data_IF_595974804728
#
_entry.id   IF_595974804728
#
_cell.length_a   1.000
_cell.length_b   1.000
_cell.length_c   1.000
_cell.angle_alpha   90.00
_cell.angle_beta   90.00
_cell.angle_gamma   90.00
#
_symmetry.space_group_name_H-M   'P 1'
#
loop_
_entity.id
_entity.type
_entity.pdbx_description
1 polymer ?
#
# COMPACT_ATOMS: atom_id res chain seq x y z
N UNK A 1 14.30 -6.38 9.36
CA UNK A 1 13.26 -7.26 8.73
C UNK A 1 12.03 -6.19 7.81
N UNK A 2 11.92 -6.46 6.72
CA UNK A 2 10.92 -5.75 6.22
C UNK A 2 9.47 -6.31 6.88
N UNK A 3 8.91 -4.98 7.15
CA UNK A 3 7.36 -5.96 7.65
C UNK A 3 6.60 -5.91 6.12
N UNK A 4 5.63 -6.53 6.75
CA UNK A 4 4.79 -6.71 5.05
C UNK A 4 3.35 -7.51 5.69
N UNK A 5 2.65 -6.57 4.84
CA UNK A 5 0.94 -7.28 4.79
C UNK A 5 0.24 -7.96 3.67
N UNK A 6 -0.50 -8.99 4.01
CA UNK A 6 -1.10 -9.97 3.00
C UNK A 6 -2.53 -9.38 3.12
N UNK A 7 -3.14 -9.13 2.04
CA UNK A 7 -4.24 -8.79 0.98
C UNK A 7 -4.74 -9.55 0.32
N UNK A 8 -5.95 -9.95 0.35
CA UNK A 8 -6.97 -10.09 -0.51
C UNK A 8 -6.51 -9.93 -2.00
N UNK A 9 -6.95 -10.24 -3.47
CA UNK A 9 -7.01 -9.34 -4.29
C UNK A 9 -8.18 -8.69 -4.96
N UNK A 10 -7.59 -7.88 -5.49
CA UNK A 10 -8.64 -6.63 -5.64
C UNK A 10 -8.83 -6.61 -6.62
N UNK A 11 -9.50 -5.90 -7.40
CA UNK A 11 -9.65 -5.03 -8.65
C UNK A 11 -8.80 -4.81 -9.75
N UNK A 12 -7.95 -4.72 -9.07
CA UNK A 12 -6.34 -3.72 -9.80
C UNK A 12 -5.09 -4.82 -9.97
N UNK A 13 -4.77 -4.94 -10.74
CA UNK A 13 -3.21 -5.48 -10.77
C UNK A 13 -2.12 -5.51 -9.89
N UNK A 14 -0.93 -6.24 -9.72
CA UNK A 14 0.09 -5.89 -8.92
C UNK A 14 0.98 -4.60 -9.25
N UNK A 15 1.17 -4.26 -10.56
CA UNK A 15 1.26 -3.13 -11.47
C UNK A 15 0.63 -2.15 -11.36
N UNK A 16 -0.83 -2.20 -11.77
CA UNK A 16 -1.78 -1.09 -11.43
C UNK A 16 -1.23 -0.24 -10.12
N UNK A 17 -1.74 -1.32 -8.59
CA UNK A 17 -1.99 -0.65 -7.46
C UNK A 17 -0.22 -0.01 -7.16
N UNK A 18 0.87 -0.73 -7.87
CA UNK A 18 1.98 0.15 -7.87
C UNK A 18 2.36 1.20 -8.31
N UNK A 19 1.42 1.71 -9.85
CA UNK A 19 1.27 2.72 -10.20
C UNK A 19 0.39 3.78 -9.51
N UNK A 20 -0.69 3.15 -8.78
CA UNK A 20 -1.22 3.96 -8.05
C UNK A 20 -0.52 4.75 -6.59
N UNK A 21 0.00 3.57 -6.00
CA UNK A 21 0.82 4.04 -4.65
C UNK A 21 1.69 5.14 -4.84
N UNK A 22 2.64 5.06 -6.02
CA UNK A 22 3.24 5.97 -6.74
C UNK A 22 2.61 7.67 -6.91
N UNK A 23 1.80 7.36 -7.79
CA UNK A 23 0.93 8.78 -7.47
C UNK A 23 0.58 9.45 -6.19
N UNK A 24 0.25 8.42 -5.04
CA UNK A 24 0.25 8.81 -4.13
C UNK A 24 1.16 9.21 -3.14
N UNK A 25 2.22 8.89 -3.49
CA UNK A 25 3.60 9.71 -2.95
C UNK A 25 3.98 10.33 -3.93
N UNK A 26 3.63 11.00 -5.07
CA UNK A 26 4.11 12.06 -5.57
C UNK A 26 2.85 13.38 -5.26
N UNK A 27 1.60 12.45 -4.98
CA UNK A 27 0.46 13.56 -4.31
C UNK A 27 1.03 13.96 -2.71
N UNK A 28 1.69 13.49 -1.94
CA UNK A 28 2.14 13.49 -0.80
C UNK A 28 3.03 14.80 -0.83
N UNK A 29 3.69 14.31 -1.78
CA UNK A 29 5.10 15.94 -2.21
C UNK A 29 4.44 16.91 -2.13
N UNK A 30 3.03 17.20 -3.03
CA UNK A 30 2.58 18.29 -3.58
C UNK A 30 1.50 18.71 -2.23
N UNK A 31 0.64 18.01 -2.26
CA UNK A 31 -0.74 18.46 -1.56
C UNK A 31 0.30 18.52 0.34
N UNK A 32 -0.45 19.74 0.58
CA UNK A 32 0.18 20.49 2.13
C UNK A 32 -0.57 19.03 2.99
N UNK A 33 -2.30 18.77 3.14
CA UNK A 33 -2.55 18.10 3.50
C UNK A 33 -2.26 16.98 4.42
N UNK A 34 -2.08 16.11 3.01
CA UNK A 34 -1.53 14.82 3.00
C UNK A 34 -0.03 14.49 2.99
N UNK A 35 0.63 15.86 3.05
CA UNK A 35 1.86 15.84 3.37
C UNK A 35 2.15 15.58 5.00
N UNK A 36 1.21 16.47 5.62
CA UNK A 36 0.86 16.31 6.92
C UNK A 36 0.42 15.52 7.70
N UNK A 37 -0.30 14.72 7.21
CA UNK A 37 -0.98 13.38 7.90
C UNK A 37 0.52 11.97 7.54
N UNK A 38 1.52 12.24 6.07
CA UNK A 38 2.36 11.19 6.45
C UNK A 38 3.24 11.86 7.38
N UNK A 39 3.67 12.50 8.01
CA UNK A 39 4.84 13.47 8.44
C UNK A 39 4.07 13.00 10.04
N UNK A 40 2.88 13.10 10.20
CA UNK A 40 2.48 12.54 11.49
C UNK A 40 2.92 11.27 12.06
N UNK A 41 2.87 10.47 11.34
CA UNK A 41 3.67 8.82 11.06
C UNK A 41 5.00 8.86 10.80
N UNK A 42 5.34 9.82 11.42
CA UNK A 42 7.13 10.12 11.40
C UNK A 42 7.79 9.72 9.93
N UNK A 43 7.15 9.70 8.76
CA UNK A 43 7.73 10.09 7.65
C UNK A 43 8.09 11.11 6.77
N UNK A 44 9.13 11.48 6.10
CA UNK A 44 9.31 12.74 5.42
C UNK A 44 8.57 11.99 3.78
N UNK A 45 7.22 12.87 3.28
CA UNK A 45 7.11 12.49 1.94
C UNK A 45 7.97 12.70 0.53
N UNK A 46 8.95 13.57 1.11
CA UNK A 46 10.35 13.79 0.16
C UNK A 46 11.11 12.80 0.43
N UNK A 47 11.23 11.83 1.00
CA UNK A 47 11.85 11.16 1.32
C UNK A 47 11.50 9.50 0.89
N UNK A 48 10.02 9.06 0.55
CA UNK A 48 9.35 8.75 -0.31
C UNK A 48 9.43 8.30 -1.07
N UNK A 49 9.93 7.02 -1.55
CA UNK A 49 10.47 6.33 -3.33
C UNK A 49 9.44 5.81 -3.14
N UNK A 50 8.86 4.95 -4.74
CA UNK A 50 7.86 4.71 -4.98
C UNK A 50 7.96 2.89 -4.34
N UNK A 51 9.56 2.67 -4.52
CA UNK A 51 10.10 1.81 -3.89
C UNK A 51 9.62 1.26 -2.56
N UNK A 52 9.47 1.90 -1.78
CA UNK A 52 9.03 2.15 -0.21
C UNK A 52 7.67 1.36 0.30
N UNK A 53 7.15 1.67 -0.94
CA UNK A 53 6.17 0.33 -0.75
C UNK A 53 6.10 -0.69 -1.87
N UNK A 54 6.62 -1.68 -1.71
CA UNK A 54 6.43 -2.74 -2.91
C UNK A 54 5.37 -3.50 -2.71
N UNK A 55 4.16 -3.89 -3.89
CA UNK A 55 3.76 -4.79 -4.59
C UNK A 55 3.66 -5.89 -5.12
N UNK A 56 3.61 -7.31 -4.64
CA UNK A 56 4.11 -8.45 -5.29
C UNK A 56 2.61 -9.02 -5.14
N UNK A 57 2.33 -10.10 -6.67
CA UNK A 57 1.30 -11.39 -6.04
C UNK A 57 1.95 -12.24 -6.04
N UNK A 58 1.39 -12.96 -4.89
CA UNK A 58 1.77 -14.43 -4.15
C UNK A 58 2.05 -15.13 -5.58
N UNK A 59 2.53 -15.81 -5.87
CA UNK A 59 2.25 -16.43 -7.53
C UNK A 59 2.47 -17.65 -6.59
N UNK A 60 2.74 -18.38 -5.74
CA UNK A 60 2.43 -19.64 -4.77
C UNK A 60 1.18 -19.98 -5.18
N UNK A 61 0.22 -19.30 -5.15
CA UNK A 61 -1.34 -19.85 -5.52
C UNK A 61 -1.57 -18.88 -7.25
N UNK A 62 -1.70 -20.25 -7.82
CA UNK A 62 -2.13 -20.06 -9.35
C UNK A 62 -3.72 -20.38 -9.62
N UNK A 63 -4.56 -20.28 -8.38
CA UNK A 63 -5.62 -19.92 -8.37
C UNK A 63 -5.98 -18.37 -8.52
N UNK A 64 -6.36 -17.70 -9.25
CA UNK A 64 -6.63 -16.15 -9.32
C UNK A 64 -7.64 -15.65 -8.16
N UNK A 65 -8.50 -16.78 -7.86
CA UNK A 65 -9.39 -16.55 -6.40
C UNK A 65 -8.75 -16.49 -5.11
N UNK A 66 -7.74 -17.22 -5.40
CA UNK A 66 -7.06 -17.21 -4.07
C UNK A 66 -5.48 -16.25 -4.02
N UNK A 67 -5.42 -16.17 -4.81
CA UNK A 67 -4.03 -15.09 -5.19
C UNK A 67 -4.09 -14.31 -4.29
N UNK A 68 -3.01 -13.76 -3.48
CA UNK A 68 -2.85 -12.83 -2.37
C UNK A 68 -1.69 -11.85 -2.91
N UNK A 69 -2.11 -10.44 -2.57
CA UNK A 69 -1.13 -9.55 -2.56
C UNK A 69 -0.21 -9.56 -1.48
N UNK A 70 0.74 -9.16 -1.70
CA UNK A 70 1.79 -9.28 -0.45
C UNK A 70 2.37 -7.71 -0.61
N UNK A 71 2.26 -6.70 0.55
CA UNK A 71 2.45 -5.46 -0.06
C UNK A 71 4.13 -5.40 1.19
N UNK A 72 4.83 -4.82 0.91
CA UNK A 72 6.22 -4.86 1.57
C UNK A 72 6.41 -3.49 2.11
N UNK A 73 6.73 -3.23 2.95
CA UNK A 73 7.46 -1.69 3.38
C UNK A 73 9.06 -1.82 3.78
N UNK A 74 9.34 -0.66 3.31
CA UNK A 74 10.75 -0.34 3.33
C UNK A 74 10.64 -0.14 4.89
N UNK A 75 10.42 0.25 5.73
CA UNK A 75 10.47 0.41 7.18
C UNK A 75 8.97 0.49 8.02
N UNK A 76 8.81 0.40 9.21
CA UNK A 76 7.89 0.40 9.99
C UNK A 76 7.15 1.78 10.06
N UNK A 77 7.63 3.10 10.14
CA UNK A 77 6.85 4.09 9.83
C UNK A 77 5.72 4.07 8.35
N UNK A 78 6.71 3.48 7.07
CA UNK A 78 5.91 3.37 5.70
C UNK A 78 4.77 2.29 6.13
N UNK A 79 4.45 1.49 7.01
CA UNK A 79 3.69 0.16 6.97
C UNK A 79 2.93 1.18 7.62
N UNK A 80 2.83 2.10 8.75
CA UNK A 80 1.69 3.26 9.35
C UNK A 80 0.97 4.32 8.59
N UNK A 81 2.23 4.61 7.67
CA UNK A 81 1.34 5.41 6.41
C UNK A 81 0.55 4.89 5.70
N UNK A 82 1.01 3.39 5.37
CA UNK A 82 0.17 3.17 4.00
C UNK A 82 -1.36 2.59 4.99
N UNK A 83 -1.08 2.17 6.37
CA UNK A 83 -2.29 1.83 7.02
C UNK A 83 -3.23 3.11 7.30
N UNK A 84 -2.80 3.56 7.25
CA UNK A 84 -3.76 4.97 8.24
C UNK A 84 -4.13 5.97 7.13
N UNK A 85 -3.03 6.10 6.03
CA UNK A 85 -3.13 7.46 5.08
C UNK A 85 -3.30 7.03 4.05
N UNK A 86 -2.70 6.00 3.27
CA UNK A 86 -3.00 5.70 2.26
C UNK A 86 -3.92 4.49 1.73
N UNK A 87 -4.00 3.68 2.25
CA UNK A 87 -5.08 2.62 2.12
C UNK A 87 -6.34 3.21 2.55
N UNK A 88 -6.77 3.89 3.14
CA UNK A 88 -8.24 4.51 3.37
C UNK A 88 -8.85 5.57 2.52
N UNK A 89 -7.41 6.39 2.35
CA UNK A 89 -7.04 7.32 1.16
C UNK A 89 -7.77 6.54 -0.29
N UNK A 90 -6.99 5.59 -0.89
CA UNK A 90 -7.15 4.34 -1.85
C UNK A 90 -8.57 3.58 -1.90
N UNK A 91 -9.45 3.78 -0.78
CA UNK A 91 -10.12 2.93 -0.18
C UNK A 91 -11.32 3.95 -0.78
N UNK A 92 -11.46 5.44 -0.25
CA UNK A 92 -12.06 6.41 -0.54
C UNK A 92 -12.37 6.79 -2.10
N UNK A 93 -11.54 7.03 -2.55
CA UNK A 93 -11.14 7.48 -3.86
C UNK A 93 -11.48 6.31 -5.38
N UNK A 94 -11.18 5.02 -5.17
CA UNK A 94 -11.59 4.27 -5.85
C UNK A 94 -12.10 2.82 -5.51
N UNK A 95 -12.80 2.73 -4.70
CA UNK A 95 -13.73 2.29 -3.66
C UNK A 95 -12.96 0.66 -3.19
N UNK A 96 -13.52 0.03 -2.12
CA UNK A 96 -13.15 -1.46 -1.25
C UNK A 96 -12.37 -2.46 -2.07
N UNK A 97 -12.91 -2.33 -3.44
CA UNK A 97 -12.09 -3.28 -4.42
C UNK A 97 -10.36 -2.79 -4.63
N UNK A 98 -9.98 -1.58 -4.36
CA UNK A 98 -8.88 -1.57 -4.77
C UNK A 98 -7.56 -2.50 -4.25
N UNK A 99 -7.62 -3.00 -2.96
CA UNK A 99 -7.38 -4.02 -2.29
C UNK A 99 -8.11 -4.83 -1.42
N UNK A 100 -8.38 -5.87 -1.61
CA UNK A 100 -9.07 -6.73 -0.80
C UNK A 100 -9.07 -6.54 0.92
N UNK A 101 -9.35 -7.37 1.57
CA UNK A 101 -9.44 -7.50 2.89
C UNK A 101 -7.82 -7.82 3.31
N UNK A 102 -7.41 -7.66 4.39
CA UNK A 102 -6.17 -8.05 5.07
C UNK A 102 -6.43 -9.33 5.19
N UNK A 103 -5.68 -10.45 4.91
CA UNK A 103 -5.41 -11.50 5.36
C UNK A 103 -4.45 -11.54 6.99
N UNK A 104 -5.32 -11.71 7.66
CA UNK A 104 -4.09 -12.36 8.78
C UNK A 104 -3.26 -13.22 8.56
N UNK A 105 -2.38 -13.16 8.26
CA UNK A 105 -0.79 -14.29 9.00
C UNK A 105 -1.72 -14.82 9.74
N UNK A 106 -2.19 -16.17 9.18
CA UNK A 106 -2.88 -17.06 9.92
C UNK A 106 -1.43 -17.95 10.60
N UNK A 107 -1.55 -17.96 12.76
CA UNK A 107 -0.55 -17.67 13.50
C UNK A 107 -0.25 -19.24 13.43
#
# INVERSE_FOLDING_TARGET
>A
MNDKLVYGPGAYSSSELQDLIAKLIAEAGEDSELRQEVERYGVDPSQLSPDSISVRQDRANLDPVTASLIIAFAAKPVKDVWTYVFLPRLRRRWGRTVVGEEKKADG
#
